data_IF_557349365177
#
_entry.id   IF_557349365177
#
_cell.length_a   1.000
_cell.length_b   1.000
_cell.length_c   1.000
_cell.angle_alpha   90.00
_cell.angle_beta   90.00
_cell.angle_gamma   90.00
#
_symmetry.space_group_name_H-M   'P 1'
#
loop_
_entity.id
_entity.type
_entity.pdbx_description
1 polymer ?
#
# COMPACT_ATOMS: atom_id res chain seq x y z
N UNK A 1 13.47 43.47 27.53
CA UNK A 1 13.94 43.30 26.38
C UNK A 1 14.16 41.62 26.39
N UNK A 2 14.75 41.25 25.22
CA UNK A 2 14.72 39.37 24.62
C UNK A 2 14.77 38.42 25.93
N UNK A 3 13.96 37.83 25.49
CA UNK A 3 13.12 37.32 24.08
C UNK A 3 14.25 36.24 23.95
N UNK A 4 14.13 34.62 24.32
CA UNK A 4 15.06 33.21 23.67
C UNK A 4 13.79 32.12 23.60
N UNK A 5 12.70 32.47 22.83
CA UNK A 5 12.31 31.10 22.05
C UNK A 5 13.01 30.54 21.31
N UNK A 6 13.83 29.11 21.91
CA UNK A 6 14.05 28.37 20.84
C UNK A 6 13.15 26.97 21.12
N UNK A 7 12.15 26.90 20.92
CA UNK A 7 10.88 25.60 20.97
C UNK A 7 11.83 25.11 19.81
N UNK A 8 12.01 23.58 19.99
CA UNK A 8 12.51 22.58 19.53
C UNK A 8 11.65 22.23 18.74
N UNK A 9 11.82 22.53 17.10
CA UNK A 9 11.64 21.96 15.93
C UNK A 9 12.09 20.36 15.46
N UNK A 10 11.22 19.82 16.54
CA UNK A 10 11.31 18.38 15.95
C UNK A 10 10.68 17.86 14.88
N UNK A 11 11.66 18.65 13.57
CA UNK A 11 11.26 17.52 12.70
C UNK A 11 11.84 16.08 12.14
N UNK A 12 10.54 15.32 13.54
CA UNK A 12 10.51 14.08 13.28
C UNK A 12 9.10 13.83 12.31
N UNK A 13 9.69 14.22 10.77
CA UNK A 13 9.12 13.67 9.53
C UNK A 13 9.75 12.08 9.61
N UNK A 14 8.97 11.66 10.72
CA UNK A 14 8.49 9.83 10.31
C UNK A 14 7.33 9.87 9.86
N UNK A 15 7.22 9.79 8.35
CA UNK A 15 6.10 9.60 7.65
C UNK A 15 5.66 7.77 8.17
N UNK A 16 4.91 7.80 9.48
CA UNK A 16 4.42 6.24 9.78
C UNK A 16 2.61 7.11 9.03
N UNK A 17 2.95 5.59 7.78
CA UNK A 17 1.62 5.67 7.36
C UNK A 17 0.57 5.56 8.57
N UNK A 18 -0.43 6.50 9.06
CA UNK A 18 -0.86 6.33 10.22
C UNK A 18 -1.95 4.82 9.45
N UNK A 19 -2.24 4.20 11.47
CA UNK A 19 -3.32 3.32 11.52
C UNK A 19 -4.30 3.71 10.61
N UNK A 20 -5.01 5.15 10.63
CA UNK A 20 -6.26 5.72 10.03
C UNK A 20 -6.44 4.84 8.68
N UNK A 21 -4.95 5.51 7.65
CA UNK A 21 -4.93 5.10 6.64
C UNK A 21 -5.25 3.60 6.12
N UNK A 22 -4.30 2.89 6.63
CA UNK A 22 -4.51 1.21 6.46
C UNK A 22 -6.15 0.54 6.57
N UNK A 23 -6.75 1.34 8.08
CA UNK A 23 -8.25 1.33 8.37
C UNK A 23 -9.07 1.13 7.04
N UNK A 24 -8.51 2.66 6.40
CA UNK A 24 -9.16 2.85 5.13
C UNK A 24 -9.11 1.95 3.86
N UNK A 25 -7.86 1.74 3.78
CA UNK A 25 -7.61 0.63 2.43
C UNK A 25 -7.99 -0.82 3.05
N UNK A 26 -8.27 -1.23 4.18
CA UNK A 26 -8.91 -2.19 4.89
C UNK A 26 -10.70 -2.23 4.32
N UNK A 27 -11.42 -1.13 4.54
CA UNK A 27 -12.53 -0.38 4.15
C UNK A 27 -13.20 -0.43 2.85
N UNK A 28 -11.96 -0.26 2.31
CA UNK A 28 -12.06 -0.18 0.56
C UNK A 28 -12.11 -1.45 -0.25
N UNK A 29 -11.85 -2.81 0.24
CA UNK A 29 -11.41 -3.98 -0.15
C UNK A 29 -10.18 -4.04 -0.02
N UNK A 30 -9.12 -2.76 -0.82
CA UNK A 30 -7.62 -3.82 -1.03
C UNK A 30 -7.21 -4.61 -0.06
N UNK A 31 -7.27 -4.99 1.47
CA UNK A 31 -6.60 -5.81 2.20
C UNK A 31 -7.36 -7.21 1.70
N UNK A 32 -8.84 -6.96 1.50
CA UNK A 32 -9.66 -8.47 0.77
C UNK A 32 -9.18 -8.98 -0.34
N UNK A 33 -8.79 -7.82 -1.54
CA UNK A 33 -8.77 -8.20 -2.71
C UNK A 33 -6.87 -9.14 -2.11
N UNK A 34 -5.69 -8.44 -1.59
CA UNK A 34 -4.73 -8.93 -1.55
C UNK A 34 -4.78 -10.44 -0.72
N UNK A 35 -5.39 -11.14 0.39
CA UNK A 35 -5.82 -12.62 0.73
C UNK A 35 -6.70 -13.04 0.02
N UNK A 36 -7.26 -12.66 -1.08
CA UNK A 36 -7.77 -13.71 -2.03
C UNK A 36 -6.94 -13.88 -3.27
N UNK A 37 -6.18 -13.20 -3.42
CA UNK A 37 -4.84 -13.27 -4.21
C UNK A 37 -3.43 -13.70 -3.62
N UNK A 38 -3.33 -14.05 -2.37
CA UNK A 38 -2.45 -14.75 -2.21
C UNK A 38 -1.59 -16.17 -2.90
N UNK A 39 -0.87 -15.93 -3.24
CA UNK A 39 0.32 -16.99 -4.05
C UNK A 39 -0.02 -16.69 -5.38
N UNK A 40 -0.92 -15.54 -6.22
CA UNK A 40 -0.92 -15.28 -7.51
C UNK A 40 0.45 -14.54 -8.15
N UNK A 41 1.40 -13.70 -7.12
CA UNK A 41 2.45 -13.38 -7.17
C UNK A 41 3.63 -14.31 -8.08
N UNK A 42 3.47 -15.26 -7.07
CA UNK A 42 4.45 -16.66 -7.69
C UNK A 42 3.74 -17.46 -8.42
N UNK A 43 2.66 -17.92 -8.73
CA UNK A 43 2.71 -18.08 -10.61
C UNK A 43 2.44 -17.40 -11.23
N UNK A 44 2.30 -16.24 -11.24
CA UNK A 44 3.06 -15.02 -12.41
C UNK A 44 4.24 -15.26 -13.03
N UNK A 45 5.24 -15.01 -12.14
CA UNK A 45 6.06 -15.14 -11.69
C UNK A 45 7.39 -16.28 -12.46
N UNK A 46 6.54 -17.37 -11.74
CA UNK A 46 6.86 -19.21 -12.09
C UNK A 46 5.98 -19.33 -14.00
N UNK A 47 5.36 -18.68 -13.98
CA UNK A 47 4.94 -18.41 -15.44
C UNK A 47 5.59 -17.26 -16.78
N UNK A 48 6.07 -16.50 -16.02
CA UNK A 48 7.30 -15.60 -17.07
C UNK A 48 8.19 -15.97 -16.83
N UNK A 49 9.23 -16.83 -15.89
CA UNK A 49 10.40 -17.47 -15.70
C UNK A 49 10.53 -18.78 -15.27
N UNK A 50 10.21 -19.58 -16.22
CA UNK A 50 10.13 -20.81 -16.20
C UNK A 50 11.54 -22.13 -15.72
N UNK A 51 12.61 -21.45 -15.78
CA UNK A 51 14.04 -21.60 -15.36
C UNK A 51 13.65 -21.61 -13.52
N UNK A 52 12.54 -21.02 -12.87
CA UNK A 52 12.48 -20.67 -11.34
C UNK A 52 11.66 -21.79 -10.97
N UNK A 53 11.46 -22.64 -11.76
CA UNK A 53 10.52 -24.45 -11.15
C UNK A 53 11.06 -24.85 -9.96
N UNK A 54 12.75 -25.41 -10.44
CA UNK A 54 13.12 -25.69 -9.44
C UNK A 54 13.51 -24.95 -7.94
N UNK A 55 12.59 -23.56 -7.92
CA UNK A 55 12.78 -22.74 -6.91
C UNK A 55 11.97 -22.11 -6.39
N UNK A 56 10.62 -22.68 -7.07
CA UNK A 56 9.19 -22.76 -6.70
C UNK A 56 8.80 -22.03 -4.86
N UNK A 57 9.52 -23.24 -3.86
CA UNK A 57 9.53 -22.35 -2.25
C UNK A 57 10.20 -21.02 -2.34
N UNK A 58 11.31 -21.10 -3.10
CA UNK A 58 11.98 -19.61 -2.81
C UNK A 58 11.05 -18.52 -3.02
N UNK A 59 10.76 -18.81 -4.19
CA UNK A 59 9.26 -17.87 -4.90
C UNK A 59 8.20 -17.62 -4.52
N UNK A 60 7.48 -18.62 -3.41
CA UNK A 60 6.47 -18.69 -3.05
C UNK A 60 7.05 -17.61 -1.32
N UNK A 61 8.24 -17.96 -1.03
CA UNK A 61 8.76 -17.23 0.22
C UNK A 61 8.75 -16.43 -0.29
N UNK A 62 9.36 -15.88 -1.05
CA UNK A 62 9.67 -13.99 -1.31
C UNK A 62 7.90 -13.60 -1.78
N UNK A 63 7.45 -13.98 -2.36
CA UNK A 63 5.89 -13.85 -2.05
C UNK A 63 5.43 -13.43 -0.94
N UNK A 64 5.55 -14.06 -0.04
CA UNK A 64 5.29 -13.89 1.46
C UNK A 64 5.54 -13.20 2.34
N UNK A 65 7.10 -12.79 1.89
CA UNK A 65 7.65 -11.73 2.92
C UNK A 65 7.69 -9.81 1.79
N UNK A 66 7.70 -10.18 0.78
CA UNK A 66 7.26 -8.67 -0.28
C UNK A 66 5.53 -8.70 -0.42
N UNK A 67 4.95 -9.52 -0.33
CA UNK A 67 3.72 -9.07 -0.60
C UNK A 67 2.35 -9.21 0.22
N UNK A 68 3.07 -9.39 1.41
CA UNK A 68 2.58 -9.59 2.89
C UNK A 68 1.45 -8.14 2.87
N UNK A 69 0.47 -7.99 3.67
CA UNK A 69 -0.15 -7.03 3.75
C UNK A 69 0.53 -5.46 4.43
N UNK A 70 1.19 -6.14 5.73
CA UNK A 70 2.01 -5.07 6.18
C UNK A 70 3.00 -4.32 5.43
N UNK A 71 3.26 -5.05 4.36
CA UNK A 71 4.55 -4.41 3.58
C UNK A 71 3.44 -3.62 2.16
N UNK A 72 2.42 -4.13 1.95
CA UNK A 72 1.81 -3.42 0.65
C UNK A 72 1.19 -2.09 1.61
N UNK A 73 0.40 -2.40 2.66
CA UNK A 73 -0.45 -1.16 2.94
C UNK A 73 -0.04 -0.40 3.44
N UNK A 74 1.77 -0.60 3.27
CA UNK A 74 2.75 1.02 3.49
C UNK A 74 2.70 1.38 2.43
N UNK A 75 2.83 0.57 1.90
CA UNK A 75 3.98 1.84 0.36
C UNK A 75 1.64 1.69 -0.72
N UNK A 76 0.88 1.74 -0.15
CA UNK A 76 -0.22 2.20 -0.84
C UNK A 76 -0.77 3.69 -0.08
N UNK A 77 -0.48 3.23 1.47
CA UNK A 77 -1.14 4.37 2.27
C UNK A 77 -0.82 6.06 1.25
N UNK A 78 0.36 6.58 1.41
CA UNK A 78 0.37 7.56 0.77
C UNK A 78 -0.18 8.05 -0.47
N UNK A 79 -1.18 7.03 -1.11
CA UNK A 79 -2.37 6.82 -2.33
C UNK A 79 -3.61 8.09 -1.83
N UNK A 80 -3.48 8.20 0.01
CA UNK A 80 -4.58 8.63 0.26
C UNK A 80 -4.12 9.60 1.23
N UNK A 81 -3.11 9.69 2.17
CA UNK A 81 -2.34 10.30 3.23
C UNK A 81 -1.91 11.50 2.71
N UNK A 82 -1.30 11.79 1.47
CA UNK A 82 -0.54 12.82 0.95
C UNK A 82 -1.97 13.94 0.37
N UNK A 83 -3.19 13.45 -0.05
CA UNK A 83 -4.43 14.19 -0.19
C UNK A 83 -5.32 14.34 0.57
N UNK A 84 -5.51 13.86 1.30
CA UNK A 84 -6.57 13.79 2.72
C UNK A 84 -5.95 13.83 4.29
N UNK A 85 -6.57 14.55 4.75
CA UNK A 85 -6.40 15.28 6.19
C UNK A 85 -6.82 14.01 6.81
N UNK A 86 -6.06 14.03 8.39
CA UNK A 86 -6.96 12.63 8.90
C UNK A 86 -8.39 12.37 9.30
N UNK A 87 -8.88 13.69 9.11
CA UNK A 87 -10.47 13.93 9.08
C UNK A 87 -10.69 13.31 7.81
N UNK A 88 -10.34 13.30 6.84
CA UNK A 88 -11.26 13.23 5.66
C UNK A 88 -10.77 11.68 5.53
N UNK A 89 -9.94 11.23 5.86
CA UNK A 89 -9.31 9.77 5.74
C UNK A 89 -10.31 9.39 6.44
N UNK A 90 -10.38 9.45 7.70
CA UNK A 90 -12.07 8.74 8.45
C UNK A 90 -13.01 9.18 7.97
N UNK A 91 -13.60 10.07 7.82
CA UNK A 91 -14.44 10.28 6.51
C UNK A 91 -14.38 9.24 5.56
N UNK A 92 -13.81 8.88 4.77
CA UNK A 92 -13.37 7.87 3.45
C UNK A 92 -13.86 6.45 4.33
N UNK A 93 -12.93 6.43 5.03
CA UNK A 93 -13.42 5.26 5.61
C UNK A 93 -14.93 4.94 6.46
N UNK A 94 -15.48 5.62 6.82
CA UNK A 94 -16.97 5.47 7.29
C UNK A 94 -18.01 5.44 5.99
N UNK A 95 -17.55 5.70 5.05
CA UNK A 95 -17.81 6.36 3.31
C UNK A 95 -18.12 4.69 3.01
N UNK A 96 -16.42 4.04 2.74
CA UNK A 96 -16.44 2.45 2.54
C UNK A 96 -17.04 1.50 3.58
N UNK A 97 -16.98 1.42 4.64
CA UNK A 97 -17.83 0.73 5.40
C UNK A 97 -19.16 0.79 5.20
N UNK A 98 -19.87 1.64 5.18
CA UNK A 98 -21.41 2.17 5.54
C UNK A 98 -21.82 1.44 3.68
N UNK A 99 -21.19 0.80 3.22
CA UNK A 99 -22.07 0.73 1.90
C UNK A 99 -22.09 1.80 0.59
N UNK A 100 -21.43 2.63 0.74
CA UNK A 100 -20.79 3.44 -0.45
C UNK A 100 -22.45 4.64 -0.23
N UNK A 101 -22.98 5.13 0.83
CA UNK A 101 -24.08 5.87 0.54
C UNK A 101 -23.84 7.20 -0.28
N UNK A 102 -24.38 7.50 -1.06
CA UNK A 102 -24.80 8.35 -2.68
C UNK A 102 -24.46 9.60 -1.90
N UNK A 103 -25.12 9.91 -0.72
CA UNK A 103 -25.51 11.10 -0.23
C UNK A 103 -23.87 11.70 0.11
N UNK A 104 -23.15 10.89 0.27
CA UNK A 104 -21.66 11.34 0.67
C UNK A 104 -20.51 11.93 -0.32
N UNK A 105 -21.68 12.10 -1.41
CA UNK A 105 -20.80 13.16 -2.59
C UNK A 105 -21.54 14.36 -2.75
N UNK A 106 -22.64 14.47 -1.79
CA UNK A 106 -23.10 16.33 -1.43
C UNK A 106 -21.60 17.02 -0.22
N UNK A 107 -20.54 16.11 0.19
CA UNK A 107 -19.87 16.45 1.43
C UNK A 107 -18.75 17.17 0.65
N UNK A 108 -17.66 17.86 1.61
CA UNK A 108 -16.99 18.77 1.31
C UNK A 108 -16.07 17.31 0.32
N UNK A 109 -15.68 16.53 1.71
CA UNK A 109 -14.75 15.64 1.39
C UNK A 109 -15.01 13.98 0.51
N UNK A 110 -16.33 14.28 -0.14
CA UNK A 110 -17.29 13.41 -1.21
C UNK A 110 -16.72 14.07 -2.43
N UNK A 111 -16.83 15.44 -2.71
CA UNK A 111 -16.62 15.99 -3.75
C UNK A 111 -15.28 15.54 -4.15
N UNK A 112 -14.25 16.14 -3.09
CA UNK A 112 -13.04 16.23 -3.49
C UNK A 112 -12.46 15.08 -3.45
N UNK A 113 -12.92 13.86 -3.34
CA UNK A 113 -12.85 12.39 -3.45
C UNK A 113 -13.35 11.94 -4.87
N UNK A 114 -14.38 12.67 -5.24
CA UNK A 114 -14.80 12.38 -7.22
C UNK A 114 -13.55 12.62 -7.92
N UNK A 115 -13.48 13.86 -7.43
CA UNK A 115 -12.41 14.82 -8.28
C UNK A 115 -10.82 14.09 -8.09
N UNK A 116 -10.63 13.37 -7.38
CA UNK A 116 -9.76 12.81 -7.47
C UNK A 116 -9.66 11.43 -7.84
N UNK A 117 -10.78 10.65 -7.76
CA UNK A 117 -11.16 9.08 -8.03
C UNK A 117 -10.18 8.90 -9.00
N UNK A 118 -9.82 9.42 -10.35
CA UNK A 118 -9.21 9.17 -11.37
C UNK A 118 -7.69 8.79 -11.38
N UNK A 119 -7.27 10.07 -10.51
CA UNK A 119 -5.77 9.94 -10.04
C UNK A 119 -5.16 8.87 -9.02
N UNK A 120 -6.44 8.63 -8.31
CA UNK A 120 -6.01 7.78 -6.93
C UNK A 120 -5.74 6.39 -7.64
N UNK A 121 -6.71 6.11 -8.86
CA UNK A 121 -7.04 5.11 -9.24
C UNK A 121 -5.74 4.49 -10.40
N UNK A 122 -5.55 5.56 -11.17
CA UNK A 122 -3.90 5.07 -11.79
C UNK A 122 -2.62 5.24 -11.24
N UNK A 123 -2.58 5.77 -10.02
CA UNK A 123 -1.66 5.69 -8.69
C UNK A 123 -1.61 4.36 -8.14
N UNK A 124 -2.53 3.43 -8.04
CA UNK A 124 -2.46 2.19 -7.55
C UNK A 124 -2.20 1.28 -8.29
N UNK A 125 -2.28 1.66 -9.65
CA UNK A 125 -1.46 0.94 -11.02
C UNK A 125 -0.46 1.07 -10.72
N UNK A 126 0.67 2.46 -10.67
CA UNK A 126 1.58 2.67 -10.82
C UNK A 126 2.43 2.23 -9.77
N UNK A 127 1.95 2.53 -8.84
CA UNK A 127 2.64 1.92 -7.51
C UNK A 127 2.49 -0.06 -7.34
N UNK A 128 1.99 -0.48 -8.04
CA UNK A 128 1.91 -1.90 -8.10
C UNK A 128 2.76 -2.37 -9.03
N UNK A 129 3.37 -1.32 -9.96
CA UNK A 129 4.37 -1.48 -10.68
C UNK A 129 5.96 -1.26 -10.27
N UNK A 130 5.83 -0.17 -9.73
CA UNK A 130 7.11 0.23 -9.10
C UNK A 130 7.23 -0.53 -7.90
N UNK A 131 6.34 -1.15 -6.91
CA UNK A 131 6.52 -1.90 -6.24
C UNK A 131 7.38 -3.20 -6.63
N UNK A 132 6.57 -3.55 -7.91
CA UNK A 132 7.25 -4.97 -8.07
C UNK A 132 8.53 -4.47 -8.48
N UNK A 133 8.97 -3.70 -9.16
CA UNK A 133 10.39 -3.33 -9.38
C UNK A 133 11.82 -3.17 -8.06
N UNK A 134 11.13 -2.44 -7.58
CA UNK A 134 11.43 -2.60 -6.20
C UNK A 134 12.31 -3.65 -5.40
N UNK A 135 11.21 -4.52 -5.19
CA UNK A 135 11.08 -6.01 -5.03
C UNK A 135 11.58 -7.28 -5.21
N UNK A 136 11.39 -6.86 -6.93
CA UNK A 136 12.09 -8.33 -8.00
C UNK A 136 13.46 -8.52 -8.14
N UNK A 137 14.10 -7.76 -7.47
CA UNK A 137 15.92 -7.75 -7.03
C UNK A 137 16.03 -8.94 -6.00
N UNK A 138 15.36 -8.83 -4.80
CA UNK A 138 15.38 -9.38 -3.82
C UNK A 138 15.13 -11.46 -3.86
N UNK A 139 14.99 -11.42 -4.74
CA UNK A 139 14.06 -12.65 -5.04
C UNK A 139 15.29 -13.49 -5.91
N UNK A 140 16.03 -12.99 -6.64
CA UNK A 140 17.52 -13.20 -7.65
C UNK A 140 18.58 -13.41 -6.32
N UNK A 141 18.59 -12.56 -5.00
CA UNK A 141 19.69 -13.02 -3.66
C UNK A 141 18.67 -13.97 -2.69
N UNK A 142 17.35 -14.36 -2.64
CA UNK A 142 17.01 -15.54 -2.03
C UNK A 142 17.55 -16.39 -3.04
N UNK A 143 16.87 -16.80 -3.75
CA UNK A 143 18.04 -18.07 -4.42
C UNK A 143 18.79 -17.91 -4.39
N UNK A 144 20.10 -17.28 -4.60
CA UNK A 144 21.60 -17.50 -4.35
C UNK A 144 22.11 -18.04 -3.17
N UNK A 145 21.19 -17.35 -2.04
CA UNK A 145 20.96 -17.60 -0.68
C UNK A 145 20.91 -19.39 0.00
N UNK A 146 19.73 -19.71 -0.97
CA UNK A 146 18.91 -20.88 -0.69
C UNK A 146 19.77 -22.43 -1.40
N UNK A 147 20.78 -21.59 -2.81
CA UNK A 147 21.60 -22.81 -3.53
C UNK A 147 23.11 -22.57 -2.42
N UNK A 148 23.10 -21.95 -1.61
CA UNK A 148 24.76 -22.13 -1.02
C UNK A 148 24.32 -22.86 0.02
N UNK A 149 23.00 -23.10 0.77
CA UNK A 149 22.72 -23.79 2.14
C UNK A 149 22.79 -25.30 1.95
#
# INVERSE_FOLDING_TARGET
MKLFYFLLALCSFGTYATPATDKLLEANGAKAYFAKNEGRIAEIVLASRPELAAQKSVVEAWEQQYYAWSKVSEALAPIYSSRFSPQEIAELTKFFKSGQDEAFFNTPTGKKYQQLKPEINADFTKFGYEYMQKVAPYLNDMIKQHKSS
#
